data_IF_744329576960
#
_entry.id   IF_744329576960
#
_cell.length_a   1.000
_cell.length_b   1.000
_cell.length_c   1.000
_cell.angle_alpha   90.00
_cell.angle_beta   90.00
_cell.angle_gamma   90.00
#
_symmetry.space_group_name_H-M   'P 1'
#
loop_
_entity.id
_entity.type
_entity.pdbx_description
1 polymer ?
#
# COMPACT_ATOMS: atom_id res chain seq x y z
N UNK A 1 22.93 41.60 29.45
CA UNK A 1 23.83 40.41 28.95
C UNK A 1 24.02 39.61 30.07
N UNK A 2 23.49 38.10 30.72
CA UNK A 2 23.39 37.48 31.68
C UNK A 2 24.56 36.88 31.46
N UNK A 3 25.82 36.45 32.10
CA UNK A 3 26.47 36.08 31.99
C UNK A 3 26.04 34.75 32.27
N UNK A 4 26.45 33.48 31.17
CA UNK A 4 26.38 32.29 31.44
C UNK A 4 26.81 32.08 33.01
N UNK A 5 25.99 31.13 33.61
CA UNK A 5 26.42 30.86 35.38
C UNK A 5 27.64 29.89 35.45
N UNK A 6 27.46 29.29 34.07
CA UNK A 6 28.82 28.55 33.90
C UNK A 6 30.09 29.71 33.58
N UNK A 7 30.08 30.87 33.21
CA UNK A 7 31.05 31.67 32.86
C UNK A 7 31.20 32.37 34.24
N UNK A 8 30.37 32.62 34.75
CA UNK A 8 30.50 33.35 36.17
C UNK A 8 31.22 31.96 37.48
N UNK A 9 30.83 30.79 37.52
CA UNK A 9 31.72 29.85 38.16
C UNK A 9 32.98 29.43 37.65
N UNK A 10 33.42 29.88 36.77
CA UNK A 10 34.92 29.73 35.69
C UNK A 10 35.73 30.90 36.38
N UNK A 11 34.83 32.04 36.61
CA UNK A 11 35.21 33.51 36.39
C UNK A 11 35.92 33.41 38.50
N UNK A 12 35.18 32.87 39.02
CA UNK A 12 34.96 32.80 40.47
C UNK A 12 36.19 31.62 40.58
N UNK A 13 36.44 30.45 40.19
CA UNK A 13 37.59 29.71 40.18
C UNK A 13 38.94 29.56 39.98
N UNK A 14 38.64 30.85 38.80
CA UNK A 14 40.01 31.41 38.07
C UNK A 14 40.56 32.42 39.27
N UNK A 15 39.49 33.39 39.82
CA UNK A 15 40.02 34.41 41.02
C UNK A 15 40.29 33.68 42.75
N UNK A 16 40.09 32.46 42.60
CA UNK A 16 40.23 31.58 43.56
C UNK A 16 41.80 31.01 43.55
N UNK A 17 41.92 30.94 41.98
CA UNK A 17 43.19 29.78 42.24
C UNK A 17 43.91 30.96 42.08
N UNK A 18 43.81 32.31 41.58
CA UNK A 18 44.86 33.64 42.00
C UNK A 18 44.97 34.26 43.11
N UNK A 19 44.27 34.00 43.73
CA UNK A 19 44.22 34.54 45.28
C UNK A 19 45.20 33.50 46.08
N UNK A 20 44.94 32.01 45.81
CA UNK A 20 45.67 31.17 46.78
C UNK A 20 47.32 31.24 46.11
N UNK A 21 47.62 31.65 44.93
CA UNK A 21 48.82 31.64 44.71
C UNK A 21 49.13 33.01 45.09
N UNK A 22 48.77 34.02 45.49
CA UNK A 22 48.77 35.29 45.85
C UNK A 22 49.20 34.82 47.44
N UNK A 23 48.08 34.05 48.36
CA UNK A 23 48.59 33.75 49.53
C UNK A 23 49.31 33.54 49.98
N UNK A 24 49.94 32.12 49.04
CA UNK A 24 51.61 31.54 48.95
C UNK A 24 52.54 32.27 48.85
N UNK A 25 52.71 33.04 48.08
CA UNK A 25 53.54 34.15 48.02
C UNK A 25 53.81 35.12 48.75
N UNK A 26 52.39 35.74 49.43
CA UNK A 26 52.68 36.67 50.70
C UNK A 26 53.01 35.68 52.20
N UNK A 27 52.86 34.30 52.25
CA UNK A 27 53.40 33.57 53.19
C UNK A 27 54.97 33.61 53.27
N UNK A 28 55.21 33.53 52.15
CA UNK A 28 56.65 33.45 52.00
C UNK A 28 57.77 34.65 51.79
N UNK A 29 57.00 35.89 51.28
CA UNK A 29 58.21 36.99 52.40
C UNK A 29 57.61 37.05 53.33
N UNK A 30 56.29 37.20 53.84
CA UNK A 30 56.38 36.84 55.61
C UNK A 30 57.37 36.23 56.09
N UNK A 31 57.49 34.63 56.00
CA UNK A 31 58.25 33.92 56.24
C UNK A 31 59.95 34.11 56.16
N UNK A 32 60.51 34.91 54.96
CA UNK A 32 61.96 35.86 54.93
C UNK A 32 62.31 37.09 55.50
N UNK A 33 61.36 37.21 56.51
CA UNK A 33 61.29 38.44 57.38
C UNK A 33 61.59 39.71 56.26
N UNK A 34 61.12 40.03 55.31
CA UNK A 34 61.05 41.49 54.72
C UNK A 34 59.58 42.07 55.47
N UNK A 35 59.63 43.58 55.61
CA UNK A 35 58.86 44.58 56.20
C UNK A 35 57.29 43.83 54.95
N UNK A 36 56.67 43.62 55.72
CA UNK A 36 55.13 43.74 55.25
C UNK A 36 54.44 44.57 54.78
N UNK A 37 53.93 45.18 53.90
CA UNK A 37 52.87 46.33 53.85
C UNK A 37 51.65 45.93 54.20
N UNK A 38 51.01 46.15 55.41
CA UNK A 38 49.66 46.43 55.73
C UNK A 38 48.20 45.57 55.11
N UNK A 39 48.86 46.32 53.49
CA UNK A 39 48.09 46.03 52.72
C UNK A 39 48.21 44.49 51.76
N UNK A 40 49.57 43.73 52.19
CA UNK A 40 49.37 42.61 51.70
C UNK A 40 49.47 41.32 53.11
N UNK A 41 48.87 41.57 54.32
CA UNK A 41 48.68 40.85 55.48
C UNK A 41 47.96 39.37 55.13
N UNK A 42 48.23 37.98 55.19
CA UNK A 42 47.79 37.04 54.56
C UNK A 42 46.73 36.86 55.08
N UNK A 43 45.94 37.50 56.49
CA UNK A 43 44.61 37.11 57.02
C UNK A 43 44.03 38.39 56.09
N UNK A 44 43.78 39.12 54.93
CA UNK A 44 43.15 40.02 54.31
C UNK A 44 42.75 38.74 52.92
N UNK A 45 43.88 38.26 52.87
CA UNK A 45 44.11 37.25 51.08
C UNK A 45 42.96 35.66 51.49
N UNK A 46 42.91 35.40 53.18
CA UNK A 46 42.15 34.34 53.81
C UNK A 46 40.98 34.97 53.61
N UNK A 47 40.20 35.99 53.81
CA UNK A 47 39.02 36.67 54.25
C UNK A 47 38.25 36.83 52.54
N UNK A 48 39.17 37.09 52.01
CA UNK A 48 38.67 37.34 50.24
C UNK A 48 38.23 35.59 50.00
N UNK A 49 39.41 34.58 50.25
CA UNK A 49 38.96 33.33 50.01
C UNK A 49 37.72 33.23 50.04
N UNK A 50 37.43 33.08 51.40
CA UNK A 50 35.62 32.83 51.83
C UNK A 50 34.71 33.65 51.39
N UNK A 51 35.06 34.82 51.06
CA UNK A 51 34.04 35.46 50.58
C UNK A 51 33.80 35.31 48.99
N UNK A 52 34.60 34.32 48.40
CA UNK A 52 34.36 33.80 47.01
C UNK A 52 34.49 32.42 46.78
N UNK A 53 34.33 31.95 48.07
CA UNK A 53 33.92 30.73 48.41
C UNK A 53 32.54 30.68 48.81
N UNK A 54 32.07 31.12 49.43
CA UNK A 54 30.35 32.17 50.03
C UNK A 54 29.70 31.92 48.21
N UNK A 55 30.40 32.50 47.28
CA UNK A 55 29.48 32.79 46.46
C UNK A 55 30.02 31.90 45.50
N UNK A 56 30.95 30.91 45.53
CA UNK A 56 31.01 29.53 44.63
C UNK A 56 29.57 28.72 45.04
N UNK A 57 29.51 28.68 46.39
CA UNK A 57 28.84 27.80 47.08
C UNK A 57 27.39 28.11 46.75
N UNK A 58 26.77 29.74 46.53
CA UNK A 58 25.31 30.35 46.19
C UNK A 58 25.70 29.93 44.93
N UNK A 59 26.50 30.24 43.91
CA UNK A 59 26.56 29.79 42.26
C UNK A 59 26.19 28.50 42.02
N UNK A 60 26.57 27.55 42.72
CA UNK A 60 25.96 25.75 43.13
C UNK A 60 24.69 25.65 43.39
N UNK A 61 24.88 26.02 44.10
CA UNK A 61 23.05 26.07 44.52
C UNK A 61 22.09 26.26 43.50
N UNK A 62 22.64 27.51 43.10
CA UNK A 62 21.51 27.96 41.80
C UNK A 62 21.67 27.03 40.95
N UNK A 63 22.82 26.42 40.32
CA UNK A 63 22.60 25.18 39.69
C UNK A 63 22.39 24.47 39.73
N UNK A 64 21.82 23.66 40.83
CA UNK A 64 20.93 22.74 41.15
C UNK A 64 19.78 22.96 41.21
N UNK A 65 19.25 24.11 41.67
CA UNK A 65 18.18 24.49 41.15
C UNK A 65 17.77 24.52 39.92
N UNK A 66 18.68 24.79 38.93
CA UNK A 66 18.19 25.44 37.53
C UNK A 66 17.89 23.59 36.88
N UNK A 67 18.96 23.00 37.52
CA UNK A 67 18.78 21.64 36.73
C UNK A 67 17.85 20.99 37.37
N UNK A 68 17.36 20.99 38.82
CA UNK A 68 15.92 20.47 38.92
C UNK A 68 14.65 20.90 38.00
N UNK A 69 14.89 22.20 37.66
CA UNK A 69 13.63 22.92 36.87
C UNK A 69 14.21 22.61 35.39
N UNK A 70 14.92 22.29 34.92
CA UNK A 70 15.34 21.89 33.25
C UNK A 70 14.92 20.12 33.39
N UNK A 71 15.10 19.30 34.71
CA UNK A 71 14.74 18.46 34.80
C UNK A 71 13.17 18.06 34.39
N UNK A 72 12.28 18.54 35.05
CA UNK A 72 11.04 18.91 35.05
C UNK A 72 10.46 19.82 33.87
N UNK A 73 11.34 20.66 32.78
CA UNK A 73 10.72 20.64 31.86
C UNK A 73 10.87 19.83 30.92
N UNK A 74 12.04 19.02 30.70
CA UNK A 74 12.54 17.72 29.80
C UNK A 74 11.27 16.81 30.17
N UNK A 75 10.80 16.53 31.45
CA UNK A 75 9.41 15.89 31.73
C UNK A 75 8.19 16.32 30.86
N UNK A 76 8.25 17.31 30.98
CA UNK A 76 6.88 17.95 30.51
C UNK A 76 7.16 18.18 29.09
N UNK A 77 7.47 18.41 28.02
CA UNK A 77 8.39 17.93 26.61
C UNK A 77 7.83 16.65 26.50
N UNK A 78 8.79 15.85 27.31
CA UNK A 78 8.57 14.33 26.63
C UNK A 78 6.33 14.12 26.62
N UNK A 79 6.11 14.22 28.13
CA UNK A 79 4.61 14.61 28.20
C UNK A 79 4.24 14.81 27.11
N UNK A 80 4.11 15.60 26.75
CA UNK A 80 3.54 16.12 25.22
C UNK A 80 4.32 16.08 24.18
N UNK A 81 4.93 15.15 23.91
CA UNK A 81 5.61 14.62 22.60
C UNK A 81 4.71 12.85 22.82
N UNK A 82 4.59 12.56 24.13
CA UNK A 82 3.80 11.71 24.28
C UNK A 82 2.15 11.69 23.63
N UNK A 83 1.74 12.83 24.21
CA UNK A 83 0.38 12.86 23.68
C UNK A 83 0.32 13.43 22.45
N UNK A 84 1.25 14.28 21.38
CA UNK A 84 1.22 14.23 20.11
C UNK A 84 1.16 13.07 19.38
N UNK A 85 1.87 12.05 19.58
CA UNK A 85 1.97 10.80 18.95
C UNK A 85 0.68 9.87 19.41
N UNK A 86 0.14 9.95 20.92
CA UNK A 86 -1.47 9.63 21.03
C UNK A 86 -2.79 10.35 20.38
N UNK A 87 -2.90 11.52 19.92
CA UNK A 87 -3.54 12.51 19.08
C UNK A 87 -3.09 11.91 17.58
N UNK A 88 -2.20 11.92 17.17
CA UNK A 88 -1.80 11.26 15.78
C UNK A 88 -2.42 10.11 15.42
N UNK A 89 -1.78 9.18 16.11
CA UNK A 89 -2.19 7.85 16.18
C UNK A 89 -3.95 7.87 15.95
N UNK A 90 -4.83 8.40 17.24
CA UNK A 90 -6.38 8.95 17.28
C UNK A 90 -6.99 9.14 15.93
N UNK A 91 -6.29 10.32 15.37
CA UNK A 91 -6.62 10.71 13.74
C UNK A 91 -6.54 9.27 12.39
N UNK A 92 -5.56 8.88 12.81
CA UNK A 92 -5.10 7.94 11.92
C UNK A 92 -6.01 7.04 12.03
N UNK A 93 -6.15 6.30 13.43
CA UNK A 93 -7.10 5.63 13.04
C UNK A 93 -8.93 5.90 13.20
N UNK A 94 -9.27 7.21 13.26
CA UNK A 94 -10.39 7.63 12.65
C UNK A 94 -10.74 7.76 11.05
N UNK A 95 -9.47 8.16 10.27
CA UNK A 95 -9.34 8.41 8.99
C UNK A 95 -9.50 6.76 8.28
N UNK A 96 -8.74 6.04 8.52
CA UNK A 96 -8.78 4.33 8.73
C UNK A 96 -10.22 4.39 8.51
N UNK A 97 -10.91 4.59 9.98
CA UNK A 97 -12.56 4.17 10.22
C UNK A 97 -13.22 4.64 9.28
N UNK A 98 -13.15 5.95 8.65
CA UNK A 98 -14.02 6.82 7.72
C UNK A 98 -13.88 6.09 6.81
N UNK A 99 -12.70 5.98 6.00
CA UNK A 99 -12.36 5.17 4.67
C UNK A 99 -13.19 3.61 4.49
N UNK A 100 -13.16 3.02 5.55
CA UNK A 100 -13.67 1.37 5.92
C UNK A 100 -15.13 1.75 5.08
N UNK A 101 -16.20 2.87 6.26
CA UNK A 101 -17.38 3.26 6.22
C UNK A 101 -17.63 3.11 4.51
N UNK A 102 -16.73 4.54 4.03
CA UNK A 102 -17.00 4.91 2.88
C UNK A 102 -16.97 3.88 1.92
N UNK A 103 -15.83 2.81 1.65
CA UNK A 103 -15.98 1.88 1.28
C UNK A 103 -17.27 0.41 1.35
N UNK A 104 -17.67 0.62 2.07
CA UNK A 104 -18.62 -0.10 2.63
C UNK A 104 -20.01 0.37 2.24
N UNK A 105 -19.89 1.94 2.25
CA UNK A 105 -21.17 2.32 1.48
C UNK A 105 -21.65 2.69 0.55
N UNK A 106 -20.06 2.41 -0.43
CA UNK A 106 -19.82 2.77 -2.04
C UNK A 106 -20.23 0.78 -2.47
N UNK A 107 -19.99 -0.12 -2.01
CA UNK A 107 -20.10 -1.27 -2.29
C UNK A 107 -21.57 -1.64 -2.20
N UNK A 108 -22.24 -0.97 -0.59
CA UNK A 108 -23.75 -1.42 -0.73
C UNK A 108 -25.08 -0.69 -1.50
N UNK A 109 -24.10 0.44 -2.30
CA UNK A 109 -24.81 1.48 -3.21
C UNK A 109 -24.29 0.66 -4.61
N UNK A 110 -23.02 0.48 -4.74
CA UNK A 110 -23.57 -0.80 -5.81
C UNK A 110 -24.12 -2.15 -5.88
N UNK A 111 -24.22 -2.50 -4.65
CA UNK A 111 -25.57 -4.23 -4.68
C UNK A 111 -26.86 -3.58 -4.62
N UNK A 112 -27.15 -2.57 -4.15
CA UNK A 112 -28.41 -1.70 -4.62
C UNK A 112 -29.08 -1.73 -5.54
N UNK A 113 -27.73 -1.26 -6.97
CA UNK A 113 -27.91 -0.93 -8.14
C UNK A 113 -28.06 -2.37 -8.95
N UNK A 114 -27.53 -3.08 -8.02
CA UNK A 114 -27.05 -4.52 -8.91
C UNK A 114 -28.57 -5.21 -8.83
N UNK A 115 -29.21 -4.82 -7.27
CA UNK A 115 -30.62 -5.71 -7.25
C UNK A 115 -31.60 -4.70 -8.02
N UNK A 116 -31.46 -3.64 -7.73
CA UNK A 116 -32.75 -2.55 -8.71
C UNK A 116 -32.75 -3.48 -10.08
N UNK A 117 -31.30 -3.01 -10.33
CA UNK A 117 -31.18 -4.03 -12.09
C UNK A 117 -31.61 -5.27 -12.07
N UNK A 118 -31.70 -6.04 -11.85
CA UNK A 118 -32.38 -7.68 -11.18
C UNK A 118 -33.72 -7.73 -10.79
N UNK A 119 -34.26 -6.57 -10.59
CA UNK A 119 -35.55 -6.58 -10.65
C UNK A 119 -36.40 -6.13 -11.46
N UNK A 120 -35.40 -4.95 -12.34
CA UNK A 120 -36.02 -4.37 -13.91
C UNK A 120 -36.00 -5.82 -15.08
N UNK A 121 -34.88 -6.69 -14.57
CA UNK A 121 -34.76 -7.33 -15.51
C UNK A 121 -35.53 -8.53 -15.34
N UNK A 122 -36.31 -8.61 -15.85
CA UNK A 122 -37.53 -9.96 -15.56
C UNK A 122 -36.73 -11.54 -16.26
N UNK A 123 -36.30 -11.80 -15.86
CA UNK A 123 -35.20 -12.90 -16.15
C UNK A 123 -35.55 -14.15 -15.13
N UNK A 124 -35.94 -15.29 -15.76
CA UNK A 124 -36.45 -16.56 -14.78
C UNK A 124 -35.36 -16.96 -14.27
N UNK A 125 -35.89 -17.11 -12.63
CA UNK A 125 -34.71 -18.47 -12.23
C UNK A 125 -34.20 -19.21 -12.92
N UNK A 126 -35.46 -20.02 -13.10
CA UNK A 126 -35.49 -21.42 -14.14
C UNK A 126 -34.15 -21.13 -15.55
N UNK A 127 -34.35 -20.31 -16.14
CA UNK A 127 -33.16 -19.95 -16.95
C UNK A 127 -31.81 -19.66 -16.86
N UNK A 128 -31.63 -19.34 -15.72
CA UNK A 128 -30.15 -18.98 -15.41
C UNK A 128 -29.62 -20.15 -15.10
N UNK A 129 -30.42 -20.89 -13.98
CA UNK A 129 -30.08 -22.12 -13.61
C UNK A 129 -30.09 -22.93 -14.88
N UNK A 130 -30.60 -23.13 -16.07
CA UNK A 130 -30.24 -23.70 -17.17
C UNK A 130 -29.10 -23.39 -18.00
N UNK A 131 -28.79 -22.13 -18.43
CA UNK A 131 -27.89 -21.69 -18.84
C UNK A 131 -26.18 -21.64 -18.23
N UNK A 132 -26.08 -21.44 -16.55
CA UNK A 132 -25.44 -21.60 -15.86
C UNK A 132 -24.56 -23.19 -15.74
N UNK A 133 -25.82 -24.15 -15.88
CA UNK A 133 -25.54 -25.74 -16.59
C UNK A 133 -24.89 -25.76 -17.54
N UNK A 134 -25.19 -25.28 -18.60
CA UNK A 134 -24.68 -25.58 -20.13
C UNK A 134 -22.84 -24.51 -20.30
N UNK A 135 -23.15 -23.98 -18.94
CA UNK A 135 -21.70 -23.08 -19.01
C UNK A 135 -21.21 -23.75 -18.43
N UNK A 136 -21.17 -24.19 -16.93
CA UNK A 136 -20.31 -25.07 -15.92
C UNK A 136 -19.73 -26.32 -16.75
N UNK A 137 -19.99 -26.30 -18.00
CA UNK A 137 -19.16 -27.62 -18.78
C UNK A 137 -17.83 -27.05 -19.42
N UNK A 138 -17.96 -25.57 -19.42
CA UNK A 138 -16.50 -24.94 -20.34
C UNK A 138 -15.82 -24.27 -19.28
N UNK A 139 -16.71 -23.67 -17.86
CA UNK A 139 -15.80 -22.79 -17.26
C UNK A 139 -15.05 -23.21 -15.97
N UNK A 140 -15.05 -24.72 -15.53
CA UNK A 140 -14.06 -25.45 -14.98
C UNK A 140 -14.05 -26.62 -15.04
N UNK A 141 -12.87 -26.91 -14.90
CA UNK A 141 -12.60 -28.58 -14.91
C UNK A 141 -13.16 -28.75 -13.20
N UNK A 142 -13.55 -30.04 -13.02
CA UNK A 142 -14.18 -30.45 -11.88
C UNK A 142 -13.01 -30.68 -10.77
N UNK A 143 -12.88 -30.45 -9.49
CA UNK A 143 -12.09 -31.42 -8.77
C UNK A 143 -11.75 -32.47 -8.50
N UNK A 144 -10.64 -33.01 -9.26
CA UNK A 144 -9.99 -34.06 -9.48
C UNK A 144 -10.17 -34.42 -10.70
N UNK A 145 -10.42 -33.57 -12.12
CA UNK A 145 -10.12 -33.99 -13.54
C UNK A 145 -8.90 -34.23 -13.29
N UNK A 146 -8.72 -35.64 -13.28
CA UNK A 146 -7.57 -36.35 -13.90
C UNK A 146 -7.59 -37.20 -14.92
N UNK A 147 -6.56 -35.91 -16.43
CA UNK A 147 -6.66 -36.51 -17.92
C UNK A 147 -6.36 -38.02 -18.40
N UNK A 148 -5.77 -38.67 -16.92
CA UNK A 148 -5.29 -39.77 -17.34
C UNK A 148 -6.33 -41.43 -16.84
N UNK A 149 -7.46 -40.57 -15.88
CA UNK A 149 -8.38 -42.05 -15.60
C UNK A 149 -10.00 -41.50 -16.40
N UNK A 150 -9.49 -42.30 -17.88
CA UNK A 150 -10.74 -42.08 -18.62
C UNK A 150 -11.91 -42.70 -18.23
N UNK A 151 -11.95 -43.26 -16.78
CA UNK A 151 -13.10 -44.19 -16.08
C UNK A 151 -14.47 -42.97 -15.86
N UNK A 152 -13.93 -41.32 -15.45
CA UNK A 152 -14.91 -40.62 -14.85
C UNK A 152 -15.61 -39.69 -16.30
N UNK A 153 -16.65 -40.08 -16.66
CA UNK A 153 -16.91 -39.55 -17.31
C UNK A 153 -17.88 -37.73 -17.10
N UNK A 154 -16.67 -37.26 -17.27
CA UNK A 154 -17.29 -35.70 -16.84
C UNK A 154 -16.97 -35.29 -18.03
N UNK A 155 -17.80 -34.77 -18.75
CA UNK A 155 -17.80 -33.89 -19.86
C UNK A 155 -17.58 -32.65 -19.91
N UNK A 156 -16.27 -32.50 -19.53
CA UNK A 156 -15.55 -30.60 -19.97
C UNK A 156 -14.98 -30.69 -21.71
N UNK A 157 -15.91 -29.75 -22.08
CA UNK A 157 -15.21 -29.39 -22.86
C UNK A 157 -14.34 -27.92 -22.76
N UNK A 158 -13.72 -27.80 -23.96
CA UNK A 158 -12.37 -26.55 -23.84
C UNK A 158 -13.30 -25.26 -24.00
N UNK A 159 -12.80 -24.42 -23.85
CA UNK A 159 -13.79 -22.79 -23.29
C UNK A 159 -13.84 -22.48 -25.04
N UNK A 160 -12.90 -22.74 -25.87
CA UNK A 160 -13.00 -21.80 -27.11
C UNK A 160 -13.53 -23.23 -28.64
N UNK A 161 -14.18 -22.84 -29.23
CA UNK A 161 -14.75 -23.76 -30.08
C UNK A 161 -13.30 -24.56 -30.98
N UNK A 162 -13.39 -25.90 -30.91
CA UNK A 162 -12.24 -26.54 -31.65
C UNK A 162 -11.96 -26.34 -33.25
N UNK A 163 -11.44 -26.29 -33.95
CA UNK A 163 -11.19 -26.29 -35.33
C UNK A 163 -12.23 -27.60 -36.09
N UNK A 164 -12.20 -28.40 -35.80
CA UNK A 164 -13.75 -29.19 -36.55
C UNK A 164 -14.63 -28.99 -36.11
N UNK A 165 -15.21 -28.44 -35.18
CA UNK A 165 -16.40 -27.99 -34.63
C UNK A 165 -16.64 -26.51 -35.41
N UNK A 166 -16.07 -25.73 -35.79
CA UNK A 166 -15.83 -24.69 -36.65
C UNK A 166 -16.04 -25.14 -37.83
N UNK A 167 -14.89 -26.07 -38.12
CA UNK A 167 -15.59 -26.40 -39.80
C UNK A 167 -16.66 -27.28 -40.24
N UNK A 168 -17.07 -28.20 -39.32
CA UNK A 168 -18.89 -28.35 -39.16
C UNK A 168 -19.52 -27.39 -38.65
N UNK A 169 -19.59 -26.41 -38.30
CA UNK A 169 -20.60 -25.18 -38.50
C UNK A 169 -20.76 -25.16 -39.94
N UNK A 170 -22.26 -24.43 -39.51
CA UNK A 170 -23.33 -24.18 -40.58
C UNK A 170 -22.71 -23.23 -41.39
N UNK A 171 -22.17 -21.78 -40.80
CA UNK A 171 -21.55 -20.83 -40.82
C UNK A 171 -20.27 -20.87 -41.99
N UNK A 172 -19.31 -22.31 -41.88
CA UNK A 172 -18.35 -22.56 -42.57
C UNK A 172 -18.80 -23.27 -43.64
N UNK A 173 -20.13 -24.19 -43.86
CA UNK A 173 -20.67 -24.67 -44.66
C UNK A 173 -21.29 -23.81 -45.58
N UNK A 174 -21.82 -22.98 -45.76
CA UNK A 174 -22.42 -21.53 -46.28
C UNK A 174 -21.40 -20.58 -46.91
N UNK A 175 -20.17 -20.84 -46.56
CA UNK A 175 -19.34 -20.14 -47.05
C UNK A 175 -17.99 -20.76 -47.89
N UNK A 176 -17.90 -22.28 -47.72
CA UNK A 176 -17.56 -23.03 -48.32
C UNK A 176 -17.71 -23.51 -49.63
N UNK A 177 -17.17 -23.15 -51.30
CA UNK A 177 -17.48 -23.49 -51.88
C UNK A 177 -17.02 -25.13 -52.65
N UNK A 178 -16.53 -25.70 -51.45
CA UNK A 178 -16.21 -27.19 -51.71
C UNK A 178 -17.05 -27.71 -51.27
N UNK A 179 -17.62 -28.58 -52.73
CA UNK A 179 -18.73 -29.85 -52.43
C UNK A 179 -17.70 -31.04 -51.35
N UNK A 180 -18.36 -31.78 -50.66
CA UNK A 180 -18.04 -33.07 -49.73
C UNK A 180 -17.14 -33.99 -50.48
N UNK A 181 -16.07 -33.74 -50.54
CA UNK A 181 -15.63 -35.85 -50.71
C UNK A 181 -15.26 -36.17 -49.25
N UNK A 182 -16.64 -36.98 -49.45
CA UNK A 182 -16.31 -38.10 -48.33
C UNK A 182 -15.36 -38.78 -47.97
N UNK A 183 -14.29 -37.88 -47.19
CA UNK A 183 -13.42 -38.81 -46.13
C UNK A 183 -14.01 -39.86 -45.11
N UNK A 184 -14.48 -41.30 -45.65
CA UNK A 184 -14.62 -42.28 -44.65
C UNK A 184 -14.17 -42.34 -43.55
N UNK A 185 -14.56 -41.82 -42.60
CA UNK A 185 -14.16 -42.10 -41.18
C UNK A 185 -15.23 -42.05 -40.19
N UNK A 186 -15.14 -43.93 -39.82
CA UNK A 186 -15.87 -44.62 -38.84
C UNK A 186 -16.82 -44.11 -37.93
N UNK A 187 -18.25 -43.63 -38.15
CA UNK A 187 -18.95 -43.77 -37.05
C UNK A 187 -19.46 -44.91 -36.41
N UNK A 188 -18.77 -44.79 -34.97
CA UNK A 188 -19.35 -45.62 -33.73
C UNK A 188 -20.38 -45.07 -33.13
N UNK A 189 -21.53 -45.34 -34.04
CA UNK A 189 -22.84 -45.21 -33.26
C UNK A 189 -23.96 -45.55 -34.53
N UNK A 190 -23.67 -46.44 -35.22
CA UNK A 190 -25.25 -46.98 -35.53
C UNK A 190 -26.34 -47.25 -35.00
N UNK A 191 -27.66 -46.66 -34.80
CA UNK A 191 -29.22 -47.55 -35.36
C UNK A 191 -30.12 -46.62 -34.47
N UNK A 192 -31.16 -46.38 -35.56
CA UNK A 192 -32.83 -45.63 -34.84
C UNK A 192 -32.85 -44.43 -35.36
N UNK A 193 -33.93 -44.04 -36.10
CA UNK A 193 -35.05 -44.29 -36.70
C UNK A 193 -35.63 -43.80 -38.18
N UNK A 194 -37.07 -44.25 -38.83
CA UNK A 194 -37.09 -44.35 -39.90
C UNK A 194 -38.31 -43.07 -39.71
N UNK A 195 -38.60 -42.81 -41.33
CA UNK A 195 -39.66 -42.16 -42.03
C UNK A 195 -40.58 -41.17 -40.82
N UNK A 196 -40.67 -39.97 -42.02
CA UNK A 196 -41.98 -39.86 -42.78
C UNK A 196 -42.03 -38.32 -43.06
N UNK A 197 -41.80 -37.79 -44.53
CA UNK A 197 -42.85 -37.63 -45.54
C UNK A 197 -43.37 -36.12 -45.09
N UNK A 198 -42.97 -35.38 -46.66
CA UNK A 198 -44.36 -34.59 -46.90
C UNK A 198 -43.94 -32.78 -47.14
N UNK A 199 -44.00 -32.11 -47.81
CA UNK A 199 -44.41 -30.83 -48.37
C UNK A 199 -43.58 -29.83 -48.57
N UNK A 200 -43.76 -29.21 -50.02
CA UNK A 200 -43.89 -28.21 -50.22
C UNK A 200 -43.06 -27.18 -50.73
N UNK A 201 -42.36 -27.20 -52.43
CA UNK A 201 -41.88 -26.13 -52.67
C UNK A 201 -42.48 -24.24 -52.70
N UNK A 202 -41.55 -23.44 -52.11
CA UNK A 202 -41.90 -21.83 -52.89
C UNK A 202 -41.05 -21.80 -53.15
N UNK A 203 -40.85 -21.21 -54.25
CA UNK A 203 -39.92 -20.51 -55.50
C UNK A 203 -40.16 -18.87 -55.07
N UNK A 204 -38.81 -18.60 -54.36
CA UNK A 204 -38.58 -16.96 -54.67
C UNK A 204 -37.36 -16.87 -55.48
N UNK A 205 -37.56 -16.29 -56.60
CA UNK A 205 -36.40 -15.50 -57.61
C UNK A 205 -36.11 -14.69 -57.06
N UNK A 206 -34.96 -14.70 -56.56
CA UNK A 206 -34.09 -13.03 -56.71
C UNK A 206 -33.39 -12.90 -57.69
N UNK A 207 -33.29 -11.81 -58.07
CA UNK A 207 -32.94 -11.18 -59.46
C UNK A 207 -31.61 -10.68 -58.82
N UNK A 208 -30.56 -10.89 -59.85
CA UNK A 208 -29.32 -10.71 -60.08
C UNK A 208 -29.38 -9.27 -60.27
N UNK A 209 -28.64 -8.49 -59.46
CA UNK A 209 -27.88 -7.44 -59.66
C UNK A 209 -26.63 -7.03 -59.03
N UNK A 210 -25.98 -6.12 -59.47
CA UNK A 210 -24.63 -5.43 -58.37
C UNK A 210 -23.71 -6.20 -57.67
N UNK A 211 -22.08 -6.43 -58.35
CA UNK A 211 -21.09 -6.40 -58.02
C UNK A 211 -20.68 -5.83 -56.83
N UNK A 212 -20.32 -6.14 -55.75
CA UNK A 212 -19.52 -5.54 -54.40
C UNK A 212 -18.67 -6.64 -54.27
N UNK A 213 -17.30 -6.03 -54.59
CA UNK A 213 -16.48 -6.78 -54.09
C UNK A 213 -16.32 -7.52 -52.45
N UNK A 214 -15.81 -8.66 -52.33
CA UNK A 214 -16.08 -9.65 -50.92
C UNK A 214 -15.36 -8.29 -50.05
N UNK A 215 -15.99 -8.27 -49.24
CA UNK A 215 -15.56 -7.20 -48.10
C UNK A 215 -14.10 -7.82 -47.34
N UNK A 216 -13.83 -8.96 -47.53
CA UNK A 216 -12.31 -9.91 -46.58
C UNK A 216 -11.08 -9.58 -47.38
N UNK A 217 -11.13 -8.35 -48.46
CA UNK A 217 -10.04 -7.89 -49.07
C UNK A 217 -9.89 -6.97 -48.25
N UNK A 218 -9.26 -7.09 -47.29
CA UNK A 218 -8.80 -5.86 -45.85
C UNK A 218 -7.25 -6.22 -46.20
N UNK A 219 -6.48 -5.55 -46.94
CA UNK A 219 -5.06 -5.68 -47.05
C UNK A 219 -4.60 -4.85 -45.99
N UNK A 220 -3.89 -5.79 -44.86
CA UNK A 220 -3.87 -5.09 -43.50
C UNK A 220 -1.98 -4.27 -43.28
N UNK A 221 -1.53 -4.19 -44.52
CA UNK A 221 -0.17 -3.76 -44.72
C UNK A 221 -0.49 -2.59 -45.39
N UNK A 222 -0.58 -1.38 -45.26
CA UNK A 222 -0.70 -0.49 -46.66
C UNK A 222 1.01 0.44 -46.82
N UNK A 223 1.72 0.04 -45.78
CA UNK A 223 3.16 0.69 -45.41
C UNK A 223 4.11 -0.01 -45.83
N UNK A 224 4.69 -0.46 -47.13
CA UNK A 224 5.76 -0.95 -47.27
C UNK A 224 5.97 -1.37 -48.98
N UNK A 225 6.45 -0.10 -49.90
CA UNK A 225 6.50 -0.19 -51.09
C UNK A 225 8.01 0.98 -50.85
N UNK A 226 9.01 0.42 -51.55
CA UNK A 226 10.74 0.79 -51.26
C UNK A 226 10.94 2.14 -52.24
#
# INVERSE_FOLDING_TARGET
MQHSTRDQVNTYLTEYADLVKKYFASLSTVADHSISEEANSPEQFIKQIITIDDNLQKAVEHIEEHQKRQQKIIQVQDEIQQYNIKLLNLVQKLNSSKEELEMSLTNARMELKATEYAKKSNINFTDILSYASKLSKYTSAPPNFDLLNRDAKIDFEKPYPDEERMRRGLLYWQNSSQQPTEEKFESSDSEISANDDAGEQSTHKHNEDTGGDPFWILDLNPDMQP
#
